data_IF_314094880684
#
_entry.id   IF_314094880684
#
_cell.length_a   1.000
_cell.length_b   1.000
_cell.length_c   1.000
_cell.angle_alpha   90.00
_cell.angle_beta   90.00
_cell.angle_gamma   90.00
#
_symmetry.space_group_name_H-M   'P 1'
#
loop_
_entity.id
_entity.type
_entity.pdbx_description
1 polymer ?
#
# COMPACT_ATOMS: atom_id res chain seq x y z
N UNK A 1 18.17 -27.04 11.33
CA UNK A 1 17.05 -28.11 10.42
C UNK A 1 17.81 -27.81 8.60
N UNK A 2 17.58 -28.09 7.91
CA UNK A 2 17.98 -28.14 6.37
C UNK A 2 16.57 -27.49 5.79
N UNK A 3 16.67 -26.57 5.11
CA UNK A 3 15.76 -25.08 4.76
C UNK A 3 15.46 -26.29 3.38
N UNK A 4 14.78 -26.80 3.18
CA UNK A 4 14.07 -27.50 1.91
C UNK A 4 13.41 -26.40 1.14
N UNK A 5 13.30 -26.27 -0.64
CA UNK A 5 12.40 -25.89 -1.02
C UNK A 5 11.17 -26.28 -0.91
N UNK A 6 10.25 -25.15 -0.80
CA UNK A 6 8.79 -24.96 -0.12
C UNK A 6 7.79 -25.54 -1.46
N UNK A 7 6.98 -26.57 -1.94
CA UNK A 7 6.47 -26.62 -3.07
C UNK A 7 5.48 -24.94 -3.65
N UNK A 8 5.29 -24.89 -4.41
CA UNK A 8 4.06 -23.46 -4.74
C UNK A 8 2.75 -23.44 -3.62
N UNK A 9 2.24 -24.37 -3.54
CA UNK A 9 1.38 -24.26 -2.38
C UNK A 9 1.36 -23.17 -1.14
N UNK A 10 2.20 -24.42 -0.52
CA UNK A 10 2.75 -24.01 0.83
C UNK A 10 3.76 -22.97 0.73
N UNK A 11 4.67 -22.41 -0.19
CA UNK A 11 5.17 -21.49 -0.23
C UNK A 11 3.79 -19.72 -0.29
N UNK A 12 2.97 -20.26 -0.82
CA UNK A 12 1.69 -18.75 -1.23
C UNK A 12 1.26 -18.94 0.27
N UNK A 13 0.52 -20.04 0.88
CA UNK A 13 0.53 -20.12 2.21
C UNK A 13 1.38 -19.37 3.22
N UNK A 14 2.57 -19.78 3.25
CA UNK A 14 3.58 -19.11 4.02
C UNK A 14 3.77 -17.44 3.49
N UNK A 15 3.68 -16.65 2.78
CA UNK A 15 3.54 -15.47 1.97
C UNK A 15 2.66 -15.03 3.05
N UNK A 16 0.89 -15.73 2.48
CA UNK A 16 -0.04 -14.78 3.15
C UNK A 16 -0.24 -14.71 4.61
N UNK A 17 0.23 -16.10 5.14
CA UNK A 17 0.45 -15.95 6.86
C UNK A 17 1.70 -14.97 7.01
N UNK A 18 2.66 -14.80 6.57
CA UNK A 18 3.56 -13.70 6.70
C UNK A 18 2.97 -12.09 6.72
N UNK A 19 2.00 -12.05 5.95
CA UNK A 19 1.20 -10.92 5.67
C UNK A 19 0.29 -10.44 7.08
N UNK A 20 -0.64 -11.79 7.30
CA UNK A 20 -1.50 -11.77 8.06
C UNK A 20 -1.18 -11.40 9.43
N UNK A 21 -0.26 -12.11 9.68
CA UNK A 21 0.85 -11.93 11.10
C UNK A 21 1.04 -9.92 11.85
N UNK A 22 0.66 -9.39 10.52
CA UNK A 22 0.93 -7.63 11.12
C UNK A 22 0.16 -6.83 10.13
N UNK A 23 -0.84 -7.32 9.84
CA UNK A 23 -1.92 -7.00 8.80
C UNK A 23 -2.39 -5.47 9.62
N UNK A 24 -2.59 -4.44 8.38
CA UNK A 24 -2.97 -3.24 8.86
C UNK A 24 -4.27 -3.00 9.50
N UNK A 25 -5.18 -3.58 8.82
CA UNK A 25 -6.65 -3.71 9.14
C UNK A 25 -6.72 -4.37 10.66
N UNK A 26 -5.92 -4.74 11.56
CA UNK A 26 -5.71 -5.23 12.95
C UNK A 26 -5.44 -3.87 13.62
N UNK A 27 -4.85 -2.96 12.66
CA UNK A 27 -3.96 -1.90 13.68
C UNK A 27 -5.20 -0.46 14.06
N UNK A 28 -5.37 -0.50 15.57
CA UNK A 28 -6.24 0.87 16.10
C UNK A 28 -6.67 1.76 15.13
N UNK A 29 -5.68 2.27 14.45
CA UNK A 29 -6.13 3.64 13.52
C UNK A 29 -6.88 2.84 12.25
N UNK A 30 -7.08 1.81 11.57
CA UNK A 30 -7.95 0.93 11.04
C UNK A 30 -9.35 0.86 11.59
N UNK A 31 -9.39 0.06 13.06
CA UNK A 31 -10.56 -0.42 13.13
C UNK A 31 -11.09 1.18 13.71
N UNK A 32 -10.42 1.97 14.28
CA UNK A 32 -11.24 2.62 14.65
C UNK A 32 -12.18 3.77 13.08
N UNK A 33 -11.40 3.75 12.39
CA UNK A 33 -11.84 4.29 10.73
C UNK A 33 -12.95 3.32 10.46
N UNK A 34 -12.75 1.98 10.12
CA UNK A 34 -13.76 1.19 10.35
C UNK A 34 -14.77 1.00 10.83
N UNK A 35 -15.14 1.62 12.05
CA UNK A 35 -15.55 1.39 12.91
C UNK A 35 -16.28 3.30 13.22
N UNK A 36 -16.11 3.77 12.17
CA UNK A 36 -16.90 5.33 12.51
C UNK A 36 -16.19 6.48 13.07
N UNK A 37 -15.45 6.20 14.14
CA UNK A 37 -14.72 6.98 15.58
C UNK A 37 -13.89 7.95 15.15
N UNK A 38 -13.50 8.01 13.07
CA UNK A 38 -12.52 9.13 13.05
C UNK A 38 -13.54 10.25 12.04
N UNK A 39 -12.95 11.42 12.76
CA UNK A 39 -13.84 12.58 11.58
C UNK A 39 -13.01 12.74 10.44
N UNK A 40 -13.70 13.71 9.59
CA UNK A 40 -13.13 13.97 8.18
C UNK A 40 -11.85 14.15 7.93
N UNK A 41 -11.61 15.19 8.87
CA UNK A 41 -10.18 15.65 9.22
C UNK A 41 -9.23 14.60 9.63
N UNK A 42 -9.53 13.67 10.22
CA UNK A 42 -8.34 12.49 10.80
C UNK A 42 -7.77 11.90 9.54
N UNK A 43 -8.63 11.32 9.03
CA UNK A 43 -9.34 10.69 7.64
C UNK A 43 -8.28 11.50 6.58
N UNK A 44 -8.06 12.99 6.06
CA UNK A 44 -7.88 13.82 4.85
C UNK A 44 -6.28 13.25 5.63
N UNK A 45 -5.96 13.96 6.71
CA UNK A 45 -4.42 14.00 7.13
C UNK A 45 -4.32 12.19 7.03
N UNK A 46 -4.77 11.17 7.59
CA UNK A 46 -3.99 9.98 6.21
C UNK A 46 -3.58 10.32 5.18
N UNK A 47 -4.62 10.54 4.12
CA UNK A 47 -4.55 10.78 2.87
C UNK A 47 -3.43 11.73 2.83
N UNK A 48 -3.01 12.92 3.32
CA UNK A 48 -1.34 13.61 2.73
C UNK A 48 -0.52 13.02 2.78
N UNK A 49 -0.21 11.39 4.25
CA UNK A 49 0.70 10.94 4.46
C UNK A 49 0.77 9.84 3.36
N UNK A 50 -0.41 9.42 2.87
CA UNK A 50 -0.64 8.41 1.92
C UNK A 50 -0.83 8.69 0.89
N UNK A 51 -0.63 9.91 0.11
CA UNK A 51 -0.19 10.71 -1.32
C UNK A 51 1.38 10.66 -0.89
N UNK A 52 1.94 11.23 -0.06
CA UNK A 52 3.65 11.21 -0.19
C UNK A 52 4.23 9.82 -0.25
N UNK A 53 3.45 9.13 0.26
CA UNK A 53 3.74 7.19 -0.07
C UNK A 53 3.22 6.83 -1.13
N UNK A 54 2.43 7.13 -2.13
CA UNK A 54 2.01 6.74 -3.24
C UNK A 54 2.44 7.35 -4.69
N UNK A 55 2.66 8.82 -3.96
CA UNK A 55 3.05 9.53 -5.53
C UNK A 55 4.09 8.60 -6.22
N UNK A 56 5.50 8.66 -5.62
CA UNK A 56 6.30 7.74 -6.53
C UNK A 56 6.00 6.38 -7.06
N UNK A 57 5.25 5.81 -6.85
CA UNK A 57 4.87 4.26 -6.86
C UNK A 57 5.24 3.93 -8.65
N UNK A 58 4.25 4.60 -9.66
CA UNK A 58 4.74 4.71 -11.04
C UNK A 58 6.10 4.70 -11.11
N UNK A 59 7.14 5.53 -10.61
CA UNK A 59 8.40 5.62 -10.68
C UNK A 59 9.25 4.03 -10.13
N UNK A 60 8.69 3.79 -8.60
CA UNK A 60 9.21 2.91 -8.66
C UNK A 60 8.53 1.51 -9.23
N UNK A 61 8.09 1.74 -9.97
CA UNK A 61 7.06 0.43 -10.75
C UNK A 61 8.41 0.04 -11.98
N UNK A 62 8.34 1.26 -12.61
CA UNK A 62 9.12 1.34 -13.72
C UNK A 62 10.76 0.96 -13.51
N UNK A 63 10.82 1.69 -12.21
CA UNK A 63 12.09 0.94 -12.04
C UNK A 63 12.18 -0.92 -11.62
N UNK A 64 11.32 -1.06 -11.23
CA UNK A 64 11.15 -2.56 -10.99
C UNK A 64 11.20 -3.36 -12.15
N UNK A 65 10.39 -2.81 -13.18
CA UNK A 65 10.32 -3.34 -14.81
C UNK A 65 11.87 -3.30 -15.44
N UNK A 66 12.56 -2.39 -14.82
CA UNK A 66 13.80 -2.48 -15.78
C UNK A 66 14.80 -3.77 -15.10
N UNK A 67 14.39 -4.01 -14.00
CA UNK A 67 14.95 -5.40 -13.46
C UNK A 67 14.52 -6.62 -14.04
N UNK A 68 13.00 -6.92 -14.48
CA UNK A 68 12.64 -8.15 -14.80
C UNK A 68 13.27 -8.35 -16.33
N UNK A 69 14.09 -9.43 -16.35
CA UNK A 69 14.36 -10.18 -17.12
C UNK A 69 13.50 -11.96 -17.95
N UNK A 70 12.22 -11.46 -17.55
CA UNK A 70 11.14 -12.30 -17.86
C UNK A 70 10.33 -11.88 -18.37
N UNK A 71 9.55 -11.88 -20.10
CA UNK A 71 8.45 -11.25 -20.61
C UNK A 71 7.26 -11.29 -19.75
N UNK A 72 6.77 -12.17 -19.48
CA UNK A 72 5.38 -12.68 -18.40
C UNK A 72 5.19 -11.43 -17.31
N UNK A 73 6.61 -11.37 -16.59
CA UNK A 73 6.77 -10.75 -15.32
C UNK A 73 6.86 -9.38 -15.76
N UNK A 74 7.37 -8.91 -17.13
CA UNK A 74 7.21 -7.48 -17.16
C UNK A 74 5.56 -7.03 -17.89
N UNK A 75 4.71 -8.15 -18.56
CA UNK A 75 3.80 -7.21 -18.97
C UNK A 75 2.59 -7.23 -17.97
N UNK A 76 2.77 -8.54 -16.99
CA UNK A 76 2.27 -7.56 -15.25
C UNK A 76 2.86 -6.62 -14.80
N UNK A 77 3.57 -6.52 -14.69
CA UNK A 77 3.92 -5.10 -14.09
C UNK A 77 4.08 -3.80 -15.10
N UNK A 78 3.81 -4.03 -16.04
CA UNK A 78 3.77 -2.40 -17.06
C UNK A 78 1.91 -2.18 -16.97
N UNK A 79 1.28 -3.52 -16.95
CA UNK A 79 -0.27 -3.59 -17.00
C UNK A 79 -0.14 -2.53 -15.24
N UNK A 80 0.20 -2.85 -14.09
CA UNK A 80 -0.17 -2.68 -13.24
C UNK A 80 0.65 -1.11 -12.73
N UNK A 81 1.57 -1.19 -13.71
CA UNK A 81 2.15 0.56 -13.79
C UNK A 81 1.27 1.23 -14.85
N UNK A 82 0.45 1.09 -16.03
CA UNK A 82 -0.40 1.66 -16.84
C UNK A 82 -1.72 2.09 -15.76
N UNK A 83 -2.27 1.16 -15.23
CA UNK A 83 -3.30 0.78 -14.15
C UNK A 83 -2.72 2.28 -12.69
N UNK A 84 -1.78 1.82 -12.26
CA UNK A 84 -1.19 3.65 -11.52
C UNK A 84 -1.13 4.50 -12.62
N UNK A 85 -0.76 5.19 -13.24
CA UNK A 85 -0.57 6.47 -13.99
C UNK A 85 -2.15 6.89 -14.86
N UNK A 86 -2.79 5.57 -15.44
CA UNK A 86 -4.05 6.13 -15.75
C UNK A 86 -3.67 6.87 -17.30
N UNK A 87 -2.77 6.73 -18.21
CA UNK A 87 -2.50 8.16 -19.14
C UNK A 87 -3.63 8.18 -20.07
N UNK A 88 -4.34 7.28 -20.51
CA UNK A 88 -5.70 7.12 -20.91
C UNK A 88 -6.58 8.07 -20.62
N UNK A 89 -6.77 8.14 -19.68
CA UNK A 89 -7.92 8.39 -18.38
C UNK A 89 -7.43 9.63 -17.72
N UNK A 90 -7.03 10.92 -17.97
CA UNK A 90 -6.77 12.05 -17.17
C UNK A 90 -7.83 12.22 -16.10
N UNK A 91 -6.92 12.44 -14.85
CA UNK A 91 -7.42 12.98 -13.46
C UNK A 91 -7.53 11.70 -13.02
N UNK A 92 -7.32 10.12 -13.45
CA UNK A 92 -7.77 9.06 -12.47
C UNK A 92 -6.41 8.61 -12.11
N UNK A 93 -5.53 8.96 -12.23
CA UNK A 93 -4.32 8.92 -11.78
C UNK A 93 -4.22 8.39 -10.11
N UNK A 94 -3.61 7.17 -9.99
CA UNK A 94 -4.13 6.77 -7.94
C UNK A 94 -3.67 8.03 -6.86
N UNK A 95 -2.40 8.39 -7.48
CA UNK A 95 -2.37 9.87 -6.26
C UNK A 95 -2.93 10.78 -6.71
N UNK A 96 -3.81 10.82 -8.27
CA UNK A 96 -4.50 12.33 -7.89
C UNK A 96 -5.56 11.89 -7.51
N UNK A 97 -6.45 10.72 -7.66
CA UNK A 97 -7.55 10.18 -7.28
C UNK A 97 -7.72 10.18 -5.29
N UNK A 98 -6.31 9.96 -5.02
CA UNK A 98 -6.01 10.16 -3.67
C UNK A 98 -6.38 11.54 -2.70
N UNK A 99 -5.40 12.35 -3.83
CA UNK A 99 -6.06 13.91 -3.34
C UNK A 99 -7.65 14.41 -3.47
N UNK A 100 -8.52 13.84 -5.03
CA UNK A 100 -9.54 14.00 -4.95
C UNK A 100 -10.26 13.81 -4.08
N UNK A 101 -10.19 12.65 -2.96
CA UNK A 101 -10.30 12.14 -1.56
C UNK A 101 -10.02 12.99 -0.28
N UNK A 102 -8.97 13.33 -0.49
CA UNK A 102 -8.42 14.42 0.34
C UNK A 102 -9.35 15.80 0.29
N UNK A 103 -9.47 16.20 -0.48
CA UNK A 103 -10.09 17.70 -0.81
C UNK A 103 -11.82 17.21 0.07
N UNK A 104 -12.25 16.20 -0.38
CA UNK A 104 -13.69 15.99 -0.12
C UNK A 104 -13.70 15.65 1.36
N UNK A 105 -12.68 15.23 2.02
CA UNK A 105 -12.16 15.12 4.05
C UNK A 105 -11.46 16.90 4.19
N UNK A 106 -11.52 17.72 3.47
CA UNK A 106 -11.62 19.10 3.46
C UNK A 106 -10.09 19.59 4.30
N UNK A 107 -9.32 19.05 3.41
CA UNK A 107 -7.79 19.08 2.88
C UNK A 107 -7.81 19.75 1.81
N UNK A 108 -7.04 21.23 2.40
CA UNK A 108 -6.20 22.03 1.00
C UNK A 108 -5.43 20.92 -0.33
N UNK A 109 -5.44 21.17 -1.33
CA UNK A 109 -4.63 20.66 -1.92
C UNK A 109 -3.29 20.88 -1.96
N UNK A 110 -2.78 22.04 -1.72
CA UNK A 110 -1.16 22.61 -1.33
C UNK A 110 -0.75 21.91 0.33
N UNK A 111 -1.54 20.98 0.93
CA UNK A 111 -0.84 20.17 2.43
C UNK A 111 -0.58 19.21 1.39
N UNK A 112 -0.97 18.74 0.13
CA UNK A 112 -0.24 17.40 -0.38
C UNK A 112 0.96 17.35 -1.04
N UNK A 113 1.22 18.40 -2.19
CA UNK A 113 2.16 18.69 -3.11
C UNK A 113 3.54 19.64 -2.05
N UNK A 114 3.32 20.51 -0.92
CA UNK A 114 4.26 21.35 -0.44
C UNK A 114 4.13 20.51 1.11
N UNK A 115 3.61 19.30 1.14
CA UNK A 115 3.54 18.59 2.76
C UNK A 115 5.19 18.44 3.71
N UNK A 116 6.28 18.12 2.71
CA UNK A 116 7.56 18.36 2.37
C UNK A 116 7.93 19.74 2.84
N UNK A 117 8.26 21.02 2.43
CA UNK A 117 8.14 22.11 2.83
C UNK A 117 7.14 22.82 4.01
N UNK A 118 6.25 22.23 4.02
CA UNK A 118 5.52 22.62 5.29
C UNK A 118 5.97 21.65 6.66
N UNK A 119 6.99 20.49 6.67
CA UNK A 119 7.17 20.15 7.69
C UNK A 119 6.49 18.52 8.10
N UNK A 120 5.13 18.55 7.53
CA UNK A 120 3.98 17.62 7.60
C UNK A 120 4.01 16.49 7.35
N UNK A 121 5.54 15.61 6.77
CA UNK A 121 5.28 14.56 6.53
C UNK A 121 6.57 13.76 7.57
N UNK A 122 5.52 12.94 7.96
CA UNK A 122 5.85 12.03 8.82
C UNK A 122 7.16 11.24 9.01
N UNK A 123 8.29 11.01 10.22
CA UNK A 123 9.28 10.16 9.74
C UNK A 123 8.71 8.64 9.31
N UNK A 124 7.63 7.68 9.90
CA UNK A 124 7.19 6.35 9.52
C UNK A 124 6.50 6.63 7.96
N UNK A 125 6.32 7.72 7.54
CA UNK A 125 5.53 7.91 5.74
C UNK A 125 6.60 8.02 5.35
N UNK A 126 7.98 8.58 5.39
CA UNK A 126 9.57 8.66 5.11
C UNK A 126 10.17 7.61 4.74
N UNK A 127 9.88 6.17 5.73
CA UNK A 127 10.38 5.37 5.97
C UNK A 127 9.57 4.60 4.95
N UNK A 128 8.05 4.26 5.09
CA UNK A 128 7.89 3.47 4.02
C UNK A 128 7.81 4.26 2.95
N UNK A 129 8.02 5.35 2.54
CA UNK A 129 8.40 5.54 0.68
C UNK A 129 9.89 4.93 0.85
N UNK A 130 10.99 4.75 1.68
CA UNK A 130 12.06 4.87 1.10
C UNK A 130 12.41 3.35 1.19
N UNK A 131 11.40 2.27 1.48
CA UNK A 131 11.78 1.10 2.05
C UNK A 131 11.20 0.54 0.70
N UNK A 132 10.27 0.99 0.11
CA UNK A 132 10.06 0.42 -1.69
C UNK A 132 10.99 1.02 -2.29
N UNK A 133 11.40 2.15 -2.32
CA UNK A 133 12.85 2.32 -3.06
C UNK A 133 13.62 1.59 -2.39
N UNK A 134 13.78 1.06 -1.57
CA UNK A 134 15.30 -0.15 -1.61
C UNK A 134 14.86 -0.99 -1.98
N UNK A 135 13.47 -1.64 -2.11
CA UNK A 135 12.96 -3.29 -2.68
C UNK A 135 13.43 -2.54 -4.14
N UNK A 136 13.03 -1.75 -4.74
CA UNK A 136 13.10 -1.96 -6.00
C UNK A 136 14.13 -1.82 -7.01
N UNK A 137 15.36 -1.04 -5.64
CA UNK A 137 16.63 -0.80 -6.16
C UNK A 137 17.60 -1.60 -6.13
N UNK A 138 17.51 -2.27 -5.07
CA UNK A 138 18.79 -2.65 -3.98
C UNK A 138 17.84 -4.24 -3.42
N UNK A 139 16.95 -4.60 -3.28
CA UNK A 139 16.54 -6.07 -3.05
C UNK A 139 16.18 -7.11 -4.20
N UNK A 140 16.64 -8.25 -4.10
CA UNK A 140 16.63 -9.12 -4.76
C UNK A 140 15.08 -9.17 -5.48
N UNK A 141 14.73 -9.71 -6.54
CA UNK A 141 13.35 -9.85 -7.10
C UNK A 141 11.85 -10.42 -6.47
N UNK A 142 12.56 -11.56 -6.12
CA UNK A 142 12.02 -12.09 -5.25
C UNK A 142 11.55 -11.28 -3.54
N UNK A 143 12.41 -10.58 -3.45
CA UNK A 143 12.02 -9.79 -2.27
C UNK A 143 11.17 -8.26 -2.49
N UNK A 144 11.39 -7.98 -3.88
CA UNK A 144 10.88 -6.66 -4.64
C UNK A 144 8.64 -6.95 -4.91
N UNK A 145 8.79 -7.99 -5.59
CA UNK A 145 7.15 -8.90 -5.45
C UNK A 145 6.65 -9.00 -4.65
N UNK A 146 7.57 -9.72 -3.99
CA UNK A 146 6.47 -10.13 -2.62
C UNK A 146 6.41 -9.00 -1.42
N UNK A 147 7.24 -7.78 -1.25
CA UNK A 147 7.36 -6.67 -0.48
C UNK A 147 6.44 -5.87 -0.91
N UNK A 148 6.27 -5.78 -2.47
CA UNK A 148 5.07 -4.78 -3.03
C UNK A 148 3.97 -5.10 -3.03
N UNK A 149 3.81 -6.58 -3.85
CA UNK A 149 2.27 -6.91 -4.35
C UNK A 149 1.70 -8.13 -3.62
N UNK A 150 2.34 -8.97 -3.01
CA UNK A 150 1.85 -9.49 -1.81
C UNK A 150 1.85 -8.82 -0.74
N UNK A 151 2.74 -7.92 -0.33
CA UNK A 151 2.46 -7.64 1.79
C UNK A 151 1.74 -6.40 1.16
N UNK A 152 1.73 -5.31 0.49
CA UNK A 152 0.84 -3.73 0.45
C UNK A 152 -0.42 -4.30 -0.36
N UNK A 153 -0.35 -4.41 -1.55
CA UNK A 153 -1.11 -3.92 -2.71
C UNK A 153 -2.37 -5.82 -1.94
N UNK A 154 -1.85 -6.86 -1.66
CA UNK A 154 -2.94 -7.59 -1.38
C UNK A 154 -3.33 -7.37 -0.02
N UNK A 155 -3.03 -6.67 0.88
CA UNK A 155 -4.07 -5.98 2.29
C UNK A 155 -5.58 -5.23 1.96
N UNK A 156 -4.94 -4.13 0.62
CA UNK A 156 -6.25 -3.21 0.32
C UNK A 156 -7.46 -3.61 0.01
N UNK A 157 -7.74 -4.82 -0.74
CA UNK A 157 -8.68 -5.89 -1.10
C UNK A 157 -9.90 -6.71 0.47
N UNK A 158 -9.24 -6.69 1.35
CA UNK A 158 -9.65 -7.07 2.71
C UNK A 158 -9.81 -5.66 3.87
N UNK A 159 -9.42 -4.52 3.26
CA UNK A 159 -9.10 -3.46 4.19
C UNK A 159 -10.70 -2.37 3.71
N UNK A 160 -10.36 -2.36 2.46
CA UNK A 160 -10.97 -1.03 1.94
C UNK A 160 -11.94 -0.82 2.22
N UNK A 161 -12.75 -1.93 2.37
CA UNK A 161 -14.58 -2.33 2.05
C UNK A 161 -15.29 -1.86 3.39
N UNK A 162 -14.40 -2.01 4.15
CA UNK A 162 -14.66 -1.24 5.46
C UNK A 162 -14.99 0.13 5.76
N UNK A 163 -13.92 0.55 4.96
CA UNK A 163 -13.92 2.14 5.14
C UNK A 163 -14.78 2.82 4.25
N UNK A 164 -14.61 2.53 3.21
CA UNK A 164 -16.03 3.01 1.88
C UNK A 164 -17.32 2.59 2.91
N UNK A 165 -17.67 1.23 3.54
CA UNK A 165 -18.64 1.38 4.67
C UNK A 165 -19.11 2.69 5.30
N UNK A 166 -17.60 2.96 6.30
CA UNK A 166 -17.40 3.86 7.43
C UNK A 166 -17.70 5.83 6.33
N UNK A 167 -16.83 5.40 5.54
CA UNK A 167 -17.09 7.18 5.19
C UNK A 167 -18.55 7.15 3.94
N UNK A 168 -19.50 6.67 3.91
CA UNK A 168 -20.91 6.49 3.27
C UNK A 168 -21.55 7.25 4.29
N UNK A 169 -21.62 6.94 5.07
CA UNK A 169 -22.15 6.95 6.74
C UNK A 169 -21.99 8.35 7.10
N UNK A 170 -20.92 9.04 6.86
CA UNK A 170 -20.08 10.25 6.81
C UNK A 170 -20.50 11.22 5.76
N UNK A 171 -21.14 10.51 4.92
CA UNK A 171 -21.80 11.74 3.84
C UNK A 171 -20.75 11.73 2.65
N UNK A 172 -19.89 10.73 2.41
CA UNK A 172 -19.07 10.59 1.25
C UNK A 172 -19.78 9.84 -0.36
N UNK A 173 -19.30 9.96 -1.25
CA UNK A 173 -20.13 9.92 -2.00
C UNK A 173 -19.15 8.98 -3.19
N UNK A 174 -19.81 7.89 -3.82
CA UNK A 174 -18.66 7.03 -4.59
C UNK A 174 -17.29 7.51 -5.60
N UNK A 175 -17.80 8.61 -5.96
CA UNK A 175 -16.54 9.80 -6.70
C UNK A 175 -15.71 10.06 -5.80
N UNK A 176 -15.84 10.87 -5.02
CA UNK A 176 -15.43 10.99 -3.55
C UNK A 176 -13.94 9.89 -3.47
N UNK A 177 -14.99 8.91 -3.20
CA UNK A 177 -13.91 7.83 -2.83
C UNK A 177 -13.58 6.50 -3.86
N UNK A 178 -13.48 7.25 -5.63
CA UNK A 178 -13.05 6.26 -6.40
C UNK A 178 -11.25 5.58 -6.20
N UNK A 179 -10.80 6.38 -5.54
CA UNK A 179 -9.29 5.75 -5.18
C UNK A 179 -9.37 4.49 -4.48
N UNK A 180 -10.53 4.51 -3.43
CA UNK A 180 -10.59 3.14 -2.70
C UNK A 180 -11.46 2.23 -3.66
N UNK A 181 -12.44 2.42 -4.58
CA UNK A 181 -12.88 1.42 -5.47
C UNK A 181 -12.06 0.72 -6.29
N UNK A 182 -11.23 1.64 -6.78
CA UNK A 182 -10.23 0.98 -8.52
C UNK A 182 -9.12 0.08 -7.47
N UNK A 183 -8.73 -0.01 -6.67
CA UNK A 183 -7.88 -0.90 -5.29
C UNK A 183 -8.66 -1.91 -5.02
N UNK A 184 -9.91 -1.88 -4.39
CA UNK A 184 -10.92 -2.69 -4.36
C UNK A 184 -10.77 -3.80 -5.62
N UNK A 185 -10.95 -3.12 -6.63
CA UNK A 185 -11.33 -4.27 -8.23
C UNK A 185 -10.07 -4.55 -8.23
N UNK A 186 -8.89 -3.71 -8.27
CA UNK A 186 -7.70 -4.25 -8.85
C UNK A 186 -6.79 -4.93 -8.40
N UNK A 187 -6.91 -4.64 -7.20
CA UNK A 187 -5.79 -5.12 -6.22
C UNK A 187 -5.71 -6.91 -5.79
N UNK A 188 -7.30 -7.62 -6.06
CA UNK A 188 -7.39 -9.23 -6.18
C UNK A 188 -6.64 -9.80 -6.95
N UNK A 189 -6.74 -9.44 -8.16
CA UNK A 189 -5.93 -9.78 -9.42
C UNK A 189 -4.18 -9.64 -9.29
N UNK A 190 -3.73 -8.35 -8.78
CA UNK A 190 -2.51 -8.10 -8.80
C UNK A 190 -1.96 -8.82 -7.42
N UNK A 191 -2.80 -9.05 -6.65
CA UNK A 191 -2.04 -9.83 -5.39
C UNK A 191 -1.69 -11.23 -5.82
N UNK A 192 -2.56 -11.86 -6.87
CA UNK A 192 -2.63 -13.27 -7.59
C UNK A 192 -1.11 -13.34 -8.51
N UNK A 193 -1.07 -12.42 -9.18
CA UNK A 193 -0.05 -12.16 -10.01
C UNK A 193 2.09 -11.77 -9.04
N UNK A 194 1.15 -11.13 -8.14
CA UNK A 194 2.46 -10.46 -7.13
C UNK A 194 2.81 -12.37 -6.14
N UNK A 195 1.91 -13.39 -6.34
CA UNK A 195 2.34 -14.71 -5.63
C UNK A 195 2.99 -14.97 -7.07
N UNK A 196 2.61 -15.47 -8.29
CA UNK A 196 3.12 -15.91 -9.03
C UNK A 196 5.14 -15.29 -9.48
N UNK A 197 4.90 -14.08 -9.54
CA UNK A 197 6.18 -13.32 -9.63
C UNK A 197 6.89 -13.63 -8.56
N UNK A 198 6.37 -13.70 -7.75
CA UNK A 198 7.74 -13.92 -6.31
C UNK A 198 7.87 -15.41 -6.05
N UNK A 199 6.97 -16.35 -6.42
CA UNK A 199 7.32 -17.77 -6.62
C UNK A 199 8.59 -18.23 -7.87
N UNK A 200 8.19 -17.19 -9.26
CA UNK A 200 9.54 -17.50 -10.20
C UNK A 200 10.50 -16.61 -9.87
N UNK A 201 10.91 -15.87 -9.22
CA UNK A 201 11.91 -15.57 -8.77
C UNK A 201 12.46 -16.09 -6.98
N UNK A 202 11.91 -16.95 -6.58
CA UNK A 202 11.76 -17.65 -5.17
C UNK A 202 12.67 -18.97 -5.85
N UNK A 203 13.29 -19.67 -6.27
CA UNK A 203 13.50 -20.50 -6.94
C UNK A 203 14.70 -21.68 -5.70
N UNK A 204 15.22 -20.72 -4.85
CA UNK A 204 15.91 -21.31 -3.71
C UNK A 204 15.17 -21.42 -2.47
N UNK A 205 15.62 -22.16 -1.21
CA UNK A 205 15.26 -21.74 -0.21
C UNK A 205 15.76 -20.76 0.70
N UNK A 206 16.41 -20.06 0.00
CA UNK A 206 17.56 -18.87 0.84
C UNK A 206 16.33 -17.68 0.22
N UNK A 207 15.95 -17.87 -1.04
CA UNK A 207 15.24 -16.72 -1.65
C UNK A 207 13.62 -16.76 -1.29
N UNK A 208 13.12 -18.06 -1.36
CA UNK A 208 11.73 -18.33 -0.76
C UNK A 208 11.49 -17.13 1.27
N UNK A 209 12.97 -17.67 1.81
CA UNK A 209 12.86 -17.38 2.60
C UNK A 209 12.97 -15.64 3.04
N UNK A 210 14.26 -14.85 2.20
CA UNK A 210 13.89 -13.45 1.73
C UNK A 210 12.56 -12.99 1.66
N UNK A 211 11.62 -13.61 0.82
CA UNK A 211 10.47 -13.19 0.44
C UNK A 211 9.75 -13.37 1.46
N UNK A 212 9.98 -14.26 2.12
CA UNK A 212 8.85 -14.56 3.65
C UNK A 212 9.14 -13.23 4.66
N UNK A 213 10.49 -12.96 4.80
CA UNK A 213 10.83 -11.57 5.48
C UNK A 213 10.97 -10.65 4.66
N UNK A 214 10.29 -10.33 3.67
CA UNK A 214 10.08 -9.00 3.27
C UNK A 214 8.49 -8.79 2.91
N UNK A 215 7.73 -9.52 2.98
CA UNK A 215 6.88 -9.76 3.68
C UNK A 215 6.20 -9.19 4.81
N UNK A 216 7.04 -9.93 5.41
CA UNK A 216 7.04 -9.34 7.10
C UNK A 216 7.51 -7.99 7.06
N UNK A 217 8.91 -7.52 6.80
CA UNK A 217 8.80 -6.37 6.48
C UNK A 217 8.12 -4.96 6.52
N UNK A 218 7.45 -5.28 5.35
CA UNK A 218 6.67 -4.48 4.52
C UNK A 218 5.43 -4.24 5.06
N UNK A 219 4.45 -5.02 6.03
CA UNK A 219 3.53 -5.29 6.68
C UNK A 219 3.81 -4.66 7.81
N UNK A 220 5.17 -4.48 8.73
CA UNK A 220 5.70 -3.66 10.04
C UNK A 220 5.97 -2.28 9.03
N UNK A 221 6.35 -2.40 8.14
CA UNK A 221 6.63 -0.23 7.17
C UNK A 221 5.46 0.12 7.37
N UNK A 222 4.24 -0.64 7.00
CA UNK A 222 2.88 -0.16 6.92
C UNK A 222 2.11 0.12 8.47
N UNK A 223 2.66 -0.78 9.48
CA UNK A 223 1.94 -0.48 10.64
C UNK A 223 2.61 0.39 11.38
N UNK A 224 3.79 0.66 11.22
CA UNK A 224 4.78 1.95 11.89
C UNK A 224 4.16 3.31 11.07
N UNK A 225 3.83 2.96 10.12
CA UNK A 225 3.14 4.50 9.06
C UNK A 225 1.72 4.70 9.86
N UNK A 226 0.74 3.99 9.92
CA UNK A 226 -0.22 3.64 10.60
C UNK A 226 -0.45 4.14 12.06
N UNK A 227 0.90 3.71 13.25
CA UNK A 227 0.83 3.92 14.31
C UNK A 227 1.66 5.51 14.36
N UNK A 228 2.47 5.72 13.75
CA UNK A 228 2.81 7.31 14.05
C UNK A 228 1.36 8.40 13.16
N UNK A 229 0.53 7.99 12.02
CA UNK A 229 -0.44 8.58 11.79
C UNK A 229 -1.80 8.71 13.42
N UNK A 230 -1.41 7.84 13.89
CA UNK A 230 -2.82 7.20 14.98
C UNK A 230 -1.99 8.19 15.64
N UNK A 231 -0.65 8.36 16.87
CA UNK A 231 -0.32 8.83 17.71
C UNK A 231 -0.57 10.50 17.26
N UNK A 232 -0.28 11.24 16.13
CA UNK A 232 -0.12 12.45 16.03
C UNK A 232 -1.58 13.05 15.65
N UNK A 233 -2.38 12.50 15.33
CA UNK A 233 -3.65 12.82 14.38
C UNK A 233 -4.79 12.19 15.25
N UNK A 234 -4.96 11.54 16.14
CA UNK A 234 -6.10 10.35 16.63
C UNK A 234 -5.74 10.60 18.36
N UNK A 235 -5.09 10.10 18.54
CA UNK A 235 -4.51 9.97 20.58
C UNK A 235 -4.27 11.29 20.92
N UNK A 236 -3.97 12.04 20.16
CA UNK A 236 -3.15 13.65 21.01
C UNK A 236 -4.11 14.63 20.38
N UNK A 237 -5.08 14.25 19.84
CA UNK A 237 -6.04 15.01 19.62
C UNK A 237 -7.28 15.41 20.83
N UNK A 238 -7.24 16.53 21.10
CA UNK A 238 -8.54 16.39 22.40
C UNK A 238 -9.73 16.48 21.12
N UNK A 239 -10.50 15.25 21.69
CA UNK A 239 -11.75 15.53 21.51
C UNK A 239 -12.72 16.98 21.44
N UNK A 240 -13.06 17.33 21.07
CA UNK A 240 -14.00 18.79 21.01
C UNK A 240 -14.95 18.30 21.53
N UNK A 241 -15.53 18.76 22.96
CA UNK A 241 -16.86 18.90 23.92
C UNK A 241 -18.23 19.18 22.95
#
# INVERSE_FOLDING_TARGET
>A
MVNTLMGQKEFYTALEDARTSVHSGAHPFSLAWANGELDLKQIGKWAVQHFYYIDPIPQQFAQLFCRLDDLEARQHLLENLIGEEMPDTPQKRHPDLLVKFGKACGIDEKEFYDAENMGCVLPSTRAMRSWIWELVNVRHLAESAAGIMVALEGQLPTLYPAYVEAMRKMGLNDDDMEFFHVHIEGDAEHAHVGLEITAQYSNTPELQKKAISAVTASTQMRWQMLENIFEKYVKNVPQAA
#
